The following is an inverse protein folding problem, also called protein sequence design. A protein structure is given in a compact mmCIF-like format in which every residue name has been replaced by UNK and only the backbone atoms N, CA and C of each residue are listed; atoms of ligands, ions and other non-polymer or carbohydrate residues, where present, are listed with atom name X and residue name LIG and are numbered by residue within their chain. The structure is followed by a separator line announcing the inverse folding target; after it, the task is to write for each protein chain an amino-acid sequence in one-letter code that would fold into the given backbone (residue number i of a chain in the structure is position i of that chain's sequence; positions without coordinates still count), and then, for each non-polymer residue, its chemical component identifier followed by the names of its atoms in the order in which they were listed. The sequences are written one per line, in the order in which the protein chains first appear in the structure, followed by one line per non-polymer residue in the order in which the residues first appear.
data_IF_403398726338
#
_entry.id   IF_403398726338
#
_cell.length_a   1.000
_cell.length_b   1.000
_cell.length_c   1.000
_cell.angle_alpha   90.00
_cell.angle_beta   90.00
_cell.angle_gamma   90.00
#
_symmetry.space_group_name_H-M   'P 1'
#
loop_
_entity.id
_entity.type
_entity.pdbx_description
1 polymer ?
#
# COMPACT_ATOMS: atom_id res chain seq x y z
N UNK A 1 3.22 2.31 -12.23
CA UNK A 1 2.14 1.49 -11.62
C UNK A 1 2.85 -0.04 -12.48
N UNK A 2 2.25 0.33 -13.96
CA UNK A 2 2.22 -0.60 -15.24
C UNK A 2 3.83 -1.03 -16.00
N UNK A 3 4.63 -0.02 -15.17
CA UNK A 3 5.97 -0.09 -16.10
C UNK A 3 7.17 -1.59 -16.06
N UNK A 4 7.60 -1.95 -17.01
CA UNK A 4 8.56 -2.87 -16.43
C UNK A 4 9.38 -2.86 -15.65
N UNK A 5 9.86 -3.59 -14.72
CA UNK A 5 11.12 -3.14 -13.87
C UNK A 5 12.31 -3.64 -14.54
N UNK A 6 11.72 -4.73 -15.20
CA UNK A 6 13.02 -5.39 -15.94
C UNK A 6 13.57 -4.74 -16.89
N UNK A 7 12.88 -4.01 -17.68
CA UNK A 7 13.50 -3.07 -18.67
C UNK A 7 14.07 -2.00 -17.89
N UNK A 8 13.60 -1.55 -16.96
CA UNK A 8 14.02 0.20 -16.10
C UNK A 8 15.51 -0.76 -15.46
N UNK A 9 15.69 -1.61 -14.66
CA UNK A 9 16.88 -2.38 -14.56
C UNK A 9 17.87 -2.86 -15.59
N UNK A 10 17.12 -3.28 -16.62
CA UNK A 10 18.44 -3.11 -18.13
C UNK A 10 18.93 -1.86 -18.10
N UNK A 11 18.05 -0.80 -17.99
CA UNK A 11 19.03 0.20 -18.30
C UNK A 11 19.59 0.76 -17.40
N UNK A 12 18.87 1.18 -16.19
CA UNK A 12 20.34 1.13 -14.81
C UNK A 12 21.41 0.73 -14.46
N UNK A 13 21.47 -0.92 -15.16
CA UNK A 13 22.84 -1.47 -15.60
C UNK A 13 23.98 -0.90 -16.91
N UNK A 14 22.87 -0.51 -17.62
CA UNK A 14 23.69 0.37 -19.08
C UNK A 14 23.83 1.61 -18.47
N UNK A 15 23.95 2.29 -17.15
CA UNK A 15 24.03 3.55 -16.84
C UNK A 15 23.61 4.37 -17.01
N UNK A 16 22.43 4.29 -17.25
CA UNK A 16 20.99 5.19 -17.56
C UNK A 16 20.32 6.10 -16.46
N UNK A 17 20.45 7.25 -15.29
CA UNK A 17 19.94 7.14 -14.63
C UNK A 17 18.08 6.81 -14.66
N UNK A 18 17.56 6.20 -13.79
CA UNK A 18 16.10 6.03 -13.77
C UNK A 18 15.33 6.53 -12.34
N UNK A 19 14.46 7.31 -12.58
CA UNK A 19 14.04 7.75 -11.35
C UNK A 19 12.50 7.89 -11.49
N UNK A 20 11.90 7.03 -10.52
CA UNK A 20 12.21 6.34 -9.37
C UNK A 20 13.23 4.84 -9.61
N UNK A 21 14.37 4.58 -8.61
CA UNK A 21 15.00 3.77 -9.00
C UNK A 21 14.43 2.14 -9.06
N UNK A 22 14.62 1.82 -9.57
CA UNK A 22 13.48 0.00 -9.83
C UNK A 22 13.14 -0.18 -8.77
N UNK A 23 14.13 -0.64 -7.77
CA UNK A 23 14.36 -1.23 -6.77
C UNK A 23 13.08 -0.55 -5.79
N UNK A 24 12.91 0.49 -5.94
CA UNK A 24 11.10 1.36 -5.49
C UNK A 24 10.13 0.66 -5.89
N UNK A 25 10.26 0.91 -7.37
CA UNK A 25 9.15 0.33 -8.03
C UNK A 25 8.96 -1.07 -8.17
N UNK A 26 9.68 -2.22 -7.71
CA UNK A 26 9.69 -3.46 -7.32
C UNK A 26 8.81 -3.76 -6.03
N UNK A 27 9.14 -2.57 -5.58
CA UNK A 27 8.68 -2.88 -3.90
C UNK A 27 7.18 -2.45 -3.78
N UNK A 28 7.04 -1.54 -4.68
CA UNK A 28 5.75 -1.06 -5.02
C UNK A 28 4.79 -1.80 -5.76
N UNK A 29 5.04 -2.41 -6.79
CA UNK A 29 4.31 -3.49 -7.45
C UNK A 29 3.69 -4.88 -6.83
N UNK A 30 4.62 -5.36 -5.94
CA UNK A 30 4.41 -6.13 -5.35
C UNK A 30 3.62 -5.87 -3.81
N UNK A 31 2.78 -6.06 -3.25
CA UNK A 31 2.10 -6.08 -1.80
C UNK A 31 2.49 -6.55 -0.86
N UNK A 32 3.15 -7.55 -1.11
CA UNK A 32 3.65 -8.79 0.17
C UNK A 32 5.34 -7.99 0.34
N UNK A 33 6.29 -7.86 -0.63
CA UNK A 33 7.13 -6.76 -0.68
C UNK A 33 6.82 -5.49 0.26
N UNK A 34 6.14 -5.09 -0.14
CA UNK A 34 5.78 -3.52 0.31
C UNK A 34 5.46 -3.65 1.84
N UNK A 35 4.56 -4.43 2.18
CA UNK A 35 3.85 -4.74 3.31
C UNK A 35 5.67 -5.22 4.33
N UNK A 36 6.13 -6.09 3.51
CA UNK A 36 7.80 -6.30 4.55
C UNK A 36 8.31 -5.36 4.71
N UNK A 37 8.47 -4.30 3.99
CA UNK A 37 9.34 -3.03 3.48
C UNK A 37 8.93 -2.40 5.14
N UNK A 38 7.38 -2.04 5.02
CA UNK A 38 6.68 -1.33 5.91
C UNK A 38 7.12 -2.11 7.35
N UNK A 39 7.55 -2.96 7.63
CA UNK A 39 7.40 -3.87 8.90
C UNK A 39 8.94 -3.90 9.16
N UNK A 40 10.06 -3.76 8.12
CA UNK A 40 11.43 -3.77 8.40
C UNK A 40 11.75 -2.45 8.63
N UNK A 41 11.27 -1.82 8.46
CA UNK A 41 11.17 -0.15 8.63
C UNK A 41 10.55 0.47 9.94
N UNK A 42 10.21 -0.35 10.68
CA UNK A 42 8.82 -0.07 11.46
C UNK A 42 7.66 1.03 11.66
N UNK A 43 7.24 0.72 9.49
CA UNK A 43 6.37 2.09 9.71
C UNK A 43 4.91 1.31 9.97
N UNK A 44 4.13 2.15 10.36
CA UNK A 44 2.71 1.60 10.87
C UNK A 44 2.03 0.55 9.71
N UNK A 45 1.13 -0.31 9.90
CA UNK A 45 0.78 -1.04 9.31
C UNK A 45 -0.50 -2.06 9.57
N UNK A 46 -1.15 -2.41 9.06
CA UNK A 46 -2.30 -3.84 9.68
C UNK A 46 -1.56 -4.72 10.31
N UNK A 47 -1.38 -6.30 10.84
CA UNK A 47 -1.15 -7.06 11.16
C UNK A 47 -0.75 -8.11 9.84
N UNK A 48 -0.06 -8.79 9.53
CA UNK A 48 -0.11 -9.42 8.12
C UNK A 48 0.39 -10.78 7.96
N UNK A 49 0.49 -11.98 7.27
CA UNK A 49 1.50 -12.38 6.73
C UNK A 49 1.02 -12.44 5.39
N UNK A 50 2.33 -13.22 4.94
CA UNK A 50 2.21 -14.17 3.46
C UNK A 50 1.65 -15.29 3.45
N UNK A 51 0.60 -15.30 2.52
CA UNK A 51 0.63 -16.49 1.75
C UNK A 51 0.50 -17.20 0.63
N UNK A 52 1.23 -18.18 0.28
CA UNK A 52 1.75 -18.71 -1.43
C UNK A 52 0.52 -18.90 -1.82
N UNK A 53 -1.02 -19.31 -1.21
CA UNK A 53 -2.23 -20.10 -1.69
C UNK A 53 -2.95 -20.30 -0.54
N UNK A 54 -4.47 -20.97 -1.03
CA UNK A 54 -5.02 -20.72 0.01
C UNK A 54 -4.73 -21.91 1.12
N UNK A 55 -3.85 -23.05 1.27
CA UNK A 55 -3.23 -24.11 1.87
C UNK A 55 -2.35 -23.33 3.35
N UNK A 56 -2.23 -21.83 2.57
CA UNK A 56 -1.13 -21.06 3.59
C UNK A 56 -2.38 -20.33 4.40
N UNK A 57 -3.66 -19.83 4.44
CA UNK A 57 -4.01 -19.20 5.08
C UNK A 57 -4.84 -19.62 6.46
N UNK A 58 -4.12 -19.16 7.51
CA UNK A 58 -4.33 -19.87 8.89
C UNK A 58 -5.16 -18.91 9.75
N UNK A 59 -6.62 -19.08 10.11
CA UNK A 59 -7.74 -17.92 10.84
C UNK A 59 -6.93 -18.07 12.12
N UNK A 60 -6.04 -18.53 12.33
CA UNK A 60 -5.53 -19.01 13.95
C UNK A 60 -4.04 -17.46 14.15
N UNK A 61 -3.88 -17.60 12.76
CA UNK A 61 -2.79 -16.15 12.62
C UNK A 61 -2.78 -14.92 12.81
N UNK A 62 -4.48 -14.58 12.17
CA UNK A 62 -4.95 -13.36 11.32
C UNK A 62 -6.82 -13.86 11.73
N UNK A 63 -7.71 -13.83 12.34
CA UNK A 63 -8.95 -14.05 12.46
C UNK A 63 -9.93 -13.44 12.21
N UNK A 64 -11.14 -13.92 11.42
CA UNK A 64 -12.24 -12.82 11.26
C UNK A 64 -12.46 -11.81 12.07
N UNK A 65 -12.82 -10.55 11.59
CA UNK A 65 -12.54 -10.39 9.79
C UNK A 65 -11.05 -9.78 8.93
N UNK A 66 -10.90 -10.17 8.56
CA UNK A 66 -9.53 -9.84 7.76
C UNK A 66 -10.04 -9.85 6.30
N UNK A 67 -8.94 -9.55 5.26
CA UNK A 67 -9.17 -9.09 3.82
C UNK A 67 -7.65 -10.09 3.25
N UNK A 68 -7.62 -10.71 2.14
CA UNK A 68 -6.47 -11.06 1.33
C UNK A 68 -6.83 -10.27 0.20
N UNK A 69 -5.35 -9.60 0.07
CA UNK A 69 -4.91 -8.72 -1.42
C UNK A 69 -4.04 -9.81 -2.20
N UNK A 70 -4.28 -9.83 -3.22
CA UNK A 70 -3.37 -10.89 -4.54
C UNK A 70 -2.18 -9.78 -4.32
N UNK A 71 -0.76 -10.23 -4.57
CA UNK A 71 0.44 -9.58 -3.93
C UNK A 71 0.95 -8.65 -5.31
N UNK A 72 0.46 -9.24 -6.64
CA UNK A 72 0.55 -8.33 -7.98
C UNK A 72 -0.81 -8.39 -8.48
N UNK A 73 -0.58 -7.93 -9.82
CA UNK A 73 -1.90 -7.30 -10.60
C UNK A 73 -3.39 -7.10 -9.93
N UNK A 74 -3.11 -6.37 -8.76
CA UNK A 74 -4.28 -5.67 -8.47
C UNK A 74 -4.38 -4.45 -8.53
N UNK A 75 -5.47 -3.81 -9.34
CA UNK A 75 -5.78 -2.47 -9.30
C UNK A 75 -7.45 -2.38 -9.07
N UNK A 76 -7.56 -0.87 -8.92
CA UNK A 76 -9.19 -0.55 -8.25
C UNK A 76 -10.18 -1.24 -7.67
N UNK A 77 -9.32 -1.63 -6.94
CA UNK A 77 -10.07 -3.06 -5.30
C UNK A 77 -9.80 -4.46 -6.30
N UNK A 78 -9.51 -4.49 -7.66
CA UNK A 78 -9.58 -6.10 -7.86
C UNK A 78 -8.45 -6.63 -7.15
N UNK A 79 -8.65 -7.80 -7.01
CA UNK A 79 -7.99 -8.35 -6.34
C UNK A 79 -8.13 -8.67 -4.86
N UNK A 80 -9.01 -7.65 -4.05
CA UNK A 80 -9.11 -7.58 -2.87
C UNK A 80 -10.16 -8.41 -2.43
N UNK A 81 -10.22 -9.38 -1.03
CA UNK A 81 -11.49 -10.04 -0.60
C UNK A 81 -11.46 -9.68 0.85
N UNK A 82 -12.76 -9.09 0.98
CA UNK A 82 -13.03 -9.09 2.69
C UNK A 82 -13.65 -10.14 3.22
N UNK A 83 -13.11 -10.82 4.05
CA UNK A 83 -13.98 -11.69 4.63
C UNK A 83 -14.25 -11.70 6.02
N UNK A 84 -15.37 -11.53 6.47
CA UNK A 84 -16.04 -11.07 7.42
C UNK A 84 -16.50 -12.37 8.34
N UNK A 85 -17.49 -13.07 7.49
CA UNK A 85 -17.50 -14.47 8.03
C UNK A 85 -17.30 -15.54 7.21
N UNK A 86 -17.11 -16.90 8.13
CA UNK A 86 -17.32 -18.54 7.82
C UNK A 86 -17.72 -18.25 6.10
N UNK A 87 -18.95 -17.66 6.01
CA UNK A 87 -19.57 -17.77 4.80
C UNK A 87 -18.95 -17.06 3.91
N UNK A 88 -18.14 -16.41 3.89
CA UNK A 88 -17.32 -15.40 2.93
C UNK A 88 -16.12 -16.18 2.19
N UNK A 89 -15.80 -17.46 3.21
CA UNK A 89 -14.29 -17.83 2.75
C UNK A 89 -14.08 -18.51 1.43
N UNK A 90 -15.38 -18.78 1.06
CA UNK A 90 -15.67 -19.40 -1.22
C UNK A 90 -15.31 -18.30 -1.81
N UNK A 91 -14.61 -16.81 -1.41
CA UNK A 91 -14.19 -15.76 -1.95
C UNK A 91 -12.73 -16.01 -2.01
N UNK A 92 -12.23 -16.22 -0.94
CA UNK A 92 -10.59 -16.64 -1.16
C UNK A 92 -10.31 -17.34 -2.55
N UNK A 93 -8.99 -16.39 -3.10
CA UNK A 93 -8.49 -16.71 -4.24
C UNK A 93 -7.34 -17.23 -3.81
N UNK A 94 -7.12 -18.46 -4.46
CA UNK A 94 -5.49 -19.67 -4.29
C UNK A 94 -4.39 -19.28 -5.15
N UNK A 95 -4.14 -17.94 -4.73
CA UNK A 95 -2.78 -17.16 -5.45
C UNK A 95 -1.95 -16.22 -4.43
N UNK A 96 -0.81 -16.21 -4.26
CA UNK A 96 -0.21 -15.30 -3.69
C UNK A 96 -0.71 -14.40 -3.32
N UNK A 97 -0.71 -14.23 -2.16
CA UNK A 97 -1.62 -13.11 -1.34
C UNK A 97 -1.02 -12.15 -0.17
N UNK A 98 -0.84 -11.25 -0.03
CA UNK A 98 -1.02 -10.88 1.61
C UNK A 98 -2.55 -10.62 2.56
N UNK A 99 -2.14 -11.76 4.03
CA UNK A 99 -3.32 -11.35 4.36
C UNK A 99 -3.03 -10.57 5.33
N UNK A 100 -4.08 -9.58 5.85
CA UNK A 100 -4.30 -9.01 6.81
C UNK A 100 -5.32 -8.30 7.82
N UNK A 101 -5.40 -8.17 9.09
CA UNK A 101 -6.11 -7.76 9.75
C UNK A 101 -7.03 -6.70 8.96
N UNK A 102 -8.92 -6.85 8.99
CA UNK A 102 -9.50 -5.77 8.69
C UNK A 102 -9.58 -4.60 9.39
N UNK A 103 -8.79 -3.52 8.57
CA UNK A 103 -8.53 -2.11 9.53
C UNK A 103 -10.03 -1.47 9.69
N UNK A 104 -10.61 -1.07 10.66
CA UNK A 104 -12.02 0.06 10.76
C UNK A 104 -11.46 0.99 10.16
N UNK A 105 -11.75 1.41 9.06
CA UNK A 105 -11.53 2.95 8.51
C UNK A 105 -12.21 3.73 8.66
N UNK A 106 -11.68 5.00 9.34
CA UNK A 106 -12.56 6.27 9.30
C UNK A 106 -12.52 7.11 8.60
N UNK A 107 -11.02 7.48 8.13
CA UNK A 107 -11.35 8.38 6.79
C UNK A 107 -9.96 8.04 5.75
N UNK A 108 -10.38 8.04 4.38
CA UNK A 108 -9.16 7.65 3.66
C UNK A 108 -8.51 8.96 2.85
N UNK A 109 -7.26 8.96 3.48
CA UNK A 109 -6.24 10.12 3.16
C UNK A 109 -5.15 10.04 1.92
N UNK A 110 -4.79 10.89 1.72
CA UNK A 110 -3.70 11.02 0.76
C UNK A 110 -2.38 12.08 1.33
N UNK A 111 -1.09 11.68 1.49
CA UNK A 111 -0.08 12.77 1.54
C UNK A 111 0.96 12.67 -0.17
N UNK A 112 0.76 13.95 -0.72
CA UNK A 112 2.04 13.48 -1.17
C UNK A 112 3.37 14.16 -0.91
N UNK A 113 4.54 13.48 -1.38
CA UNK A 113 5.75 13.89 -0.91
C UNK A 113 6.48 14.03 -2.40
N UNK A 114 7.54 15.22 -2.40
CA UNK A 114 7.96 15.17 -3.43
C UNK A 114 9.79 14.85 -3.02
N UNK A 115 10.75 14.41 -3.38
CA UNK A 115 12.22 14.39 -2.98
C UNK A 115 12.98 14.45 -3.77
N UNK A 116 14.41 15.60 -3.68
CA UNK A 116 15.03 15.41 -4.41
C UNK A 116 16.37 15.11 -4.45
N UNK A 117 17.35 14.44 -5.37
CA UNK A 117 18.55 13.25 -5.44
C UNK A 117 19.70 14.39 -3.85
N UNK A 118 19.29 15.13 -3.16
CA UNK A 118 19.91 15.17 -1.89
C UNK A 118 19.44 15.24 -0.67
N UNK A 119 18.38 14.70 -0.89
CA UNK A 119 17.33 13.90 0.06
C UNK A 119 16.22 15.42 0.72
N UNK A 120 16.54 16.74 -0.08
CA UNK A 120 15.27 17.71 0.61
C UNK A 120 13.80 17.02 0.22
N UNK A 121 13.01 17.28 0.86
CA UNK A 121 11.63 16.69 0.66
C UNK A 121 10.66 18.15 0.75
N UNK A 122 9.41 18.28 -0.13
CA UNK A 122 8.45 18.94 0.10
C UNK A 122 7.36 17.72 0.21
N UNK A 123 6.57 18.21 1.41
CA UNK A 123 5.31 17.54 1.90
C UNK A 123 3.70 18.83 1.46
N UNK A 124 3.41 18.21 0.52
CA UNK A 124 2.20 18.83 0.40
C UNK A 124 0.87 18.69 1.47
N UNK A 125 -0.30 19.10 1.43
CA UNK A 125 -1.45 19.00 2.18
C UNK A 125 -2.18 17.74 2.18
N UNK A 126 -2.14 17.50 3.41
CA UNK A 126 -2.80 16.09 3.16
C UNK A 126 -4.69 16.53 2.66
N UNK A 127 -4.76 15.43 1.98
CA UNK A 127 -6.43 15.62 1.08
C UNK A 127 -6.84 14.25 1.80
N UNK A 128 -8.37 14.53 1.68
CA UNK A 128 -9.29 13.21 1.92
C UNK A 128 -10.24 12.68 0.97
N UNK A 129 -9.97 11.38 0.39
CA UNK A 129 -10.57 11.09 -0.36
C UNK A 129 -11.80 10.28 -0.34
N UNK A 130 -12.59 10.25 -0.99
CA UNK A 130 -14.37 10.08 -0.72
C UNK A 130 -14.52 9.37 -1.82
N UNK A 131 -14.71 8.10 -1.61
CA UNK A 131 -15.07 6.59 -2.09
C UNK A 131 -16.37 6.82 -2.41
N UNK A 132 -16.91 6.50 -3.87
CA UNK A 132 -17.96 6.02 -4.05
C UNK A 132 -18.56 4.36 -3.41
N UNK A 133 -19.47 3.85 -2.32
CA UNK A 133 -19.14 3.25 -1.66
C UNK A 133 -19.67 1.66 -2.65
N UNK A 134 -20.16 2.02 -3.84
CA UNK A 134 -20.90 0.98 -4.39
C UNK A 134 -19.89 0.57 -5.84
N UNK A 135 -18.99 1.63 -6.10
CA UNK A 135 -18.47 1.45 -7.03
C UNK A 135 -16.87 1.00 -6.29
N UNK A 136 -16.38 1.94 -5.22
CA UNK A 136 -15.22 1.64 -5.08
C UNK A 136 -14.30 1.97 -5.51
N UNK A 137 -14.87 3.48 -6.08
CA UNK A 137 -13.42 4.35 -6.60
C UNK A 137 -13.95 5.52 -5.93
N UNK A 138 -12.72 6.12 -6.03
CA UNK A 138 -12.43 7.75 -5.33
C UNK A 138 -13.59 8.68 -5.88
N UNK A 139 -14.47 8.76 -5.91
CA UNK A 139 -15.37 9.79 -6.34
C UNK A 139 -15.18 11.67 -6.85
N UNK A 140 -14.22 11.57 -5.06
CA UNK A 140 -13.34 13.03 -4.88
C UNK A 140 -12.73 13.68 -4.40
N UNK A 141 -11.88 14.00 -4.10
CA UNK A 141 -10.93 14.18 -3.14
C UNK A 141 -10.75 15.66 -2.52
N UNK A 142 -10.82 16.38 -1.52
CA UNK A 142 -10.99 17.03 -0.60
C UNK A 142 -9.70 17.81 -0.02
N UNK A 143 -9.67 19.13 -0.39
CA UNK A 143 -8.88 20.06 0.47
C UNK A 143 -9.64 21.30 0.74
N UNK A 144 -9.32 21.95 1.53
CA UNK A 144 -8.69 21.31 2.97
C UNK A 144 -9.70 20.22 3.64
N UNK A 145 -8.97 19.36 4.29
CA UNK A 145 -9.74 18.58 5.34
C UNK A 145 -10.63 19.13 6.40
N UNK A 146 -11.77 18.17 6.97
CA UNK A 146 -11.90 18.40 8.14
C UNK A 146 -11.23 17.77 9.57
N UNK A 147 -9.92 17.22 8.70
CA UNK A 147 -9.51 16.09 9.98
C UNK A 147 -8.82 17.34 10.85
N UNK A 148 -8.47 17.12 12.12
CA UNK A 148 -7.99 17.99 13.20
C UNK A 148 -6.30 17.88 13.03
N UNK A 149 -5.53 18.92 13.04
CA UNK A 149 -4.07 19.54 13.17
C UNK A 149 -2.96 17.89 13.51
N UNK A 150 -3.56 17.22 14.33
CA UNK A 150 -2.50 16.50 14.71
C UNK A 150 -3.03 15.15 13.96
N UNK A 151 -3.65 14.73 13.51
CA UNK A 151 -4.01 13.62 12.55
C UNK A 151 -3.07 13.91 11.19
N UNK A 152 -3.59 15.40 10.91
CA UNK A 152 -2.55 15.97 9.05
C UNK A 152 -1.38 15.53 9.66
N UNK A 153 -0.52 16.19 10.96
CA UNK A 153 1.14 16.15 11.21
C UNK A 153 1.28 14.97 10.77
N UNK A 154 0.83 13.93 11.99
CA UNK A 154 1.21 12.70 12.08
C UNK A 154 1.17 11.96 10.69
N UNK A 155 -0.19 12.47 9.76
CA UNK A 155 0.15 11.61 8.28
C UNK A 155 1.54 12.33 7.48
N UNK A 156 1.62 13.33 7.64
CA UNK A 156 2.70 14.22 6.91
C UNK A 156 4.25 13.65 7.18
N UNK A 157 4.55 13.70 8.41
CA UNK A 157 5.06 12.86 9.10
C UNK A 157 6.13 11.52 8.44
N UNK A 158 4.63 10.41 8.75
CA UNK A 158 4.94 9.06 8.27
C UNK A 158 5.10 9.02 6.39
N UNK A 159 4.44 10.06 6.05
CA UNK A 159 4.64 10.39 4.55
C UNK A 159 6.28 10.52 4.10
N UNK A 160 7.11 11.43 5.05
CA UNK A 160 8.34 11.90 4.95
C UNK A 160 8.93 10.73 5.49
N UNK A 161 8.54 9.55 6.33
CA UNK A 161 9.68 8.65 6.85
C UNK A 161 9.77 7.42 5.88
N UNK A 162 8.39 7.40 5.19
CA UNK A 162 8.21 6.33 4.45
C UNK A 162 9.42 6.39 3.00
N UNK A 163 9.33 8.33 2.50
CA UNK A 163 9.94 8.39 1.53
C UNK A 163 11.34 8.22 1.95
N UNK A 164 12.27 8.47 2.90
CA UNK A 164 13.25 8.78 3.64
C UNK A 164 13.51 7.23 3.50
N UNK A 165 12.75 6.17 3.81
CA UNK A 165 12.97 4.62 4.01
C UNK A 165 13.03 4.16 2.53
N UNK A 166 12.66 4.68 1.71
CA UNK A 166 12.86 4.00 0.28
C UNK A 166 14.45 4.96 -0.20
N UNK A 167 15.47 5.50 0.70
CA UNK A 167 16.57 5.93 0.35
C UNK A 167 16.40 7.18 -0.33
N UNK A 168 15.49 8.66 -1.06
CA UNK A 168 15.04 9.44 -1.64
C UNK A 168 15.54 10.95 -0.16
#
# INVERSE_FOLDING_TARGET
EHVSVEALEALEAAGKRVIPAPRVLRIIQDKGLQKQFYADHKLPTAPFYLADGLADIDPERIPLPFVQKTRTGGYDGKGVQVIVTEEDLPKLRDVPSVIETLCPIAHEIAVIVAADDDGKTVVYPVVEMIFDKVLNLVDYVQMPTFLNADIRKRAQALAVELVQAFGA
#
